data_IF_143721478120
#
_entry.id   IF_143721478120
#
_cell.length_a   1.000
_cell.length_b   1.000
_cell.length_c   1.000
_cell.angle_alpha   90.00
_cell.angle_beta   90.00
_cell.angle_gamma   90.00
#
_symmetry.space_group_name_H-M   'P 1'
#
loop_
_entity.id
_entity.type
_entity.pdbx_description
1 polymer ?
#
# COMPACT_ATOMS: atom_id res chain seq x y z
N UNK A 1 -27.48 -37.76 50.21
CA UNK A 1 -28.36 -37.39 49.01
C UNK A 1 -29.49 -35.97 49.50
N UNK A 2 -29.84 -35.45 48.39
CA UNK A 2 -28.77 -34.52 47.45
C UNK A 2 -29.52 -33.02 47.54
N UNK A 3 -28.60 -31.77 47.60
CA UNK A 3 -28.87 -30.11 47.83
C UNK A 3 -28.37 -30.06 46.26
N UNK A 4 -29.25 -30.47 44.99
CA UNK A 4 -28.43 -30.00 43.87
C UNK A 4 -30.25 -29.45 43.42
N UNK A 5 -29.92 -28.27 42.53
CA UNK A 5 -31.12 -27.73 41.87
C UNK A 5 -31.27 -26.46 42.51
N UNK A 6 -30.31 -25.20 42.89
CA UNK A 6 -30.43 -23.65 42.44
C UNK A 6 -29.45 -22.66 43.29
N UNK A 7 -28.07 -23.02 42.19
CA UNK A 7 -27.10 -21.91 42.06
C UNK A 7 -26.37 -21.76 41.19
N UNK A 8 -27.13 -21.32 40.01
CA UNK A 8 -26.06 -20.81 38.46
C UNK A 8 -27.08 -19.27 38.37
N UNK A 9 -26.59 -18.11 38.89
CA UNK A 9 -26.68 -16.68 38.45
C UNK A 9 -26.43 -16.04 39.21
N UNK A 10 -25.59 -15.16 39.06
CA UNK A 10 -25.08 -14.04 37.88
C UNK A 10 -23.75 -13.61 38.63
N UNK A 11 -22.97 -14.08 38.40
CA UNK A 11 -21.40 -13.60 38.15
C UNK A 11 -20.77 -13.33 36.52
N UNK A 12 -21.30 -12.04 36.55
CA UNK A 12 -21.07 -11.62 35.41
C UNK A 12 -19.85 -10.38 35.25
N UNK A 13 -18.61 -11.39 35.52
CA UNK A 13 -17.11 -10.16 35.25
C UNK A 13 -17.10 -10.19 34.20
N UNK A 14 -15.80 -9.17 33.76
CA UNK A 14 -15.89 -8.43 32.38
C UNK A 14 -14.85 -9.64 31.14
N UNK A 15 -15.64 -9.51 30.37
CA UNK A 15 -14.94 -10.24 28.73
C UNK A 15 -13.87 -9.37 29.02
N UNK A 16 -12.07 -10.04 28.00
CA UNK A 16 -11.29 -9.14 28.17
C UNK A 16 -11.37 -8.65 26.58
N UNK A 17 -11.15 -8.04 26.83
CA UNK A 17 -11.35 -6.62 25.19
C UNK A 17 -9.74 -7.42 24.42
N UNK A 18 -10.46 -8.10 22.94
CA UNK A 18 -9.77 -8.76 22.23
C UNK A 18 -8.83 -7.44 21.96
N UNK A 19 -7.30 -7.65 22.39
CA UNK A 19 -6.39 -7.32 21.91
C UNK A 19 -6.28 -8.13 20.61
N UNK A 20 -5.49 -6.80 19.83
CA UNK A 20 -4.80 -6.63 18.82
C UNK A 20 -3.56 -7.58 18.17
N UNK A 21 -4.37 -8.78 17.68
CA UNK A 21 -3.66 -9.89 16.97
C UNK A 21 -2.76 -9.31 15.82
N UNK A 22 -1.98 -9.39 15.75
CA UNK A 22 -0.72 -9.66 15.02
C UNK A 22 -0.93 -10.65 13.90
N UNK A 23 -0.45 -9.62 12.70
CA UNK A 23 -1.04 -10.33 11.34
C UNK A 23 -0.17 -11.73 11.31
N UNK A 24 -0.42 -12.52 10.53
CA UNK A 24 0.21 -13.97 10.08
C UNK A 24 1.32 -13.35 9.46
N UNK A 25 2.29 -13.77 10.00
CA UNK A 25 3.48 -13.54 8.86
C UNK A 25 3.66 -14.93 8.71
N UNK A 26 3.88 -15.55 7.60
CA UNK A 26 4.94 -16.71 7.24
C UNK A 26 4.12 -18.18 7.29
N UNK A 27 3.48 -18.46 5.59
CA UNK A 27 3.57 -19.72 5.71
C UNK A 27 3.27 -20.08 4.46
N UNK A 28 3.91 -20.31 3.66
CA UNK A 28 3.62 -20.42 1.77
C UNK A 28 4.74 -20.25 0.97
N UNK A 29 5.97 -21.71 1.39
CA UNK A 29 6.88 -21.45 0.55
C UNK A 29 6.64 -21.81 -0.66
N UNK A 30 6.80 -20.98 -1.77
CA UNK A 30 7.07 -20.62 -3.09
C UNK A 30 7.41 -19.87 -3.53
N UNK A 31 8.20 -19.20 -3.77
CA UNK A 31 9.12 -18.18 -4.39
C UNK A 31 7.93 -17.17 -5.48
N UNK A 32 7.09 -16.63 -4.84
CA UNK A 32 6.25 -15.81 -5.94
C UNK A 32 7.11 -15.17 -6.27
N UNK A 33 7.17 -15.10 -7.85
CA UNK A 33 8.46 -13.79 -8.13
C UNK A 33 7.85 -12.76 -8.62
N UNK A 34 6.60 -12.46 -8.39
CA UNK A 34 5.81 -11.45 -8.52
C UNK A 34 5.67 -10.24 -7.50
N UNK A 35 5.45 -8.86 -7.43
CA UNK A 35 5.75 -8.04 -6.57
C UNK A 35 4.60 -6.98 -6.79
N UNK A 36 4.13 -6.32 -6.06
CA UNK A 36 2.72 -5.37 -5.70
C UNK A 36 3.57 -4.11 -5.29
N UNK A 37 3.18 -2.86 -6.41
CA UNK A 37 3.05 -1.92 -6.19
C UNK A 37 1.89 -0.86 -5.86
N UNK A 38 1.68 -0.82 -4.19
CA UNK A 38 0.75 -0.84 -3.68
C UNK A 38 0.40 1.18 -3.89
N UNK A 39 -0.70 1.42 -3.70
CA UNK A 39 -1.61 2.93 -3.87
C UNK A 39 -0.20 4.00 -2.56
N UNK A 40 0.18 4.12 -2.24
CA UNK A 40 1.38 4.55 -1.00
C UNK A 40 2.52 4.42 -1.49
N UNK A 41 3.37 3.42 -2.86
CA UNK A 41 4.29 3.36 -3.10
C UNK A 41 5.17 1.86 -2.20
N UNK A 42 4.67 1.69 -1.37
CA UNK A 42 5.13 0.02 -0.65
C UNK A 42 5.34 -0.99 -1.06
N UNK A 43 6.18 -1.15 -2.18
CA UNK A 43 6.07 -2.90 -2.83
C UNK A 43 5.80 -4.46 -1.66
N UNK A 44 4.53 -4.76 -2.14
CA UNK A 44 4.51 -5.96 -1.34
C UNK A 44 4.62 -7.35 -2.52
N UNK A 45 4.78 -8.30 -1.33
CA UNK A 45 4.99 -9.83 -2.35
C UNK A 45 3.54 -10.20 -2.81
N UNK A 46 2.88 -10.31 -4.23
CA UNK A 46 1.61 -10.79 -4.97
C UNK A 46 1.21 -12.23 -4.18
N UNK A 47 -0.06 -11.69 -3.56
CA UNK A 47 -0.84 -12.59 -2.94
C UNK A 47 -1.95 -13.08 -3.81
N UNK A 48 -2.58 -14.18 -4.48
CA UNK A 48 -3.84 -14.42 -5.07
C UNK A 48 -4.78 -14.46 -4.18
N UNK A 49 -4.78 -14.59 -3.09
CA UNK A 49 -5.59 -14.97 -1.71
C UNK A 49 -6.20 -13.33 -1.56
N UNK A 50 -5.42 -12.30 -2.01
CA UNK A 50 -5.83 -10.75 -1.78
C UNK A 50 -7.46 -10.91 -2.84
N UNK A 51 -6.89 -11.58 -3.77
CA UNK A 51 -8.27 -10.79 -4.93
C UNK A 51 -9.39 -12.04 -4.97
N UNK A 52 -9.49 -13.10 -4.46
CA UNK A 52 -10.24 -14.01 -4.12
C UNK A 52 -10.91 -13.71 -3.38
N UNK A 53 -10.61 -12.93 -1.88
CA UNK A 53 -11.04 -12.28 -1.11
C UNK A 53 -12.11 -11.10 -1.42
N UNK A 54 -11.17 -10.30 -2.30
CA UNK A 54 -11.78 -9.27 -2.80
C UNK A 54 -13.20 -9.76 -3.90
N UNK A 55 -12.83 -10.46 -4.80
CA UNK A 55 -13.90 -10.95 -5.45
C UNK A 55 -15.17 -11.31 -4.95
N UNK A 56 -15.05 -12.31 -3.84
CA UNK A 56 -16.11 -12.75 -3.07
C UNK A 56 -17.09 -11.88 -2.11
N UNK A 57 -16.53 -10.49 -1.53
CA UNK A 57 -17.03 -9.51 -0.79
C UNK A 57 -17.70 -9.02 -2.26
N UNK A 58 -17.21 -8.34 -3.35
CA UNK A 58 -18.44 -8.11 -4.21
C UNK A 58 -19.30 -9.32 -5.06
N UNK A 59 -19.08 -9.97 -4.95
CA UNK A 59 -20.41 -11.48 -4.96
C UNK A 59 -20.81 -11.63 -3.54
N UNK A 60 -21.03 -11.50 -2.67
CA UNK A 60 -21.51 -11.17 -1.56
C UNK A 60 -22.86 -9.94 -1.31
N UNK A 61 -22.21 -9.12 -1.76
CA UNK A 61 -22.51 -7.68 -1.63
C UNK A 61 -23.78 -8.07 -2.73
N UNK A 62 -23.84 -8.87 -3.77
CA UNK A 62 -24.79 -8.89 -4.89
C UNK A 62 -26.17 -10.16 -4.65
N UNK A 63 -25.04 -10.89 -4.11
CA UNK A 63 -25.98 -12.39 -4.35
C UNK A 63 -26.82 -12.41 -2.25
N UNK A 64 -26.37 -11.62 -1.36
CA UNK A 64 -26.40 -11.95 0.12
C UNK A 64 -25.45 -12.78 0.66
N UNK A 65 -25.82 -12.92 2.11
CA UNK A 65 -25.19 -13.39 2.86
C UNK A 65 -25.14 -14.98 2.65
N UNK A 66 -26.40 -15.68 2.08
CA UNK A 66 -26.43 -16.71 1.73
C UNK A 66 -25.15 -17.61 0.81
N UNK A 67 -24.99 -17.00 0.05
CA UNK A 67 -24.32 -16.96 -0.95
C UNK A 67 -22.77 -17.65 -0.35
N UNK A 68 -22.46 -17.32 0.95
CA UNK A 68 -21.30 -17.13 1.13
C UNK A 68 -20.67 -18.50 1.11
N UNK A 69 -21.57 -19.41 1.78
CA UNK A 69 -21.80 -21.00 1.69
C UNK A 69 -21.83 -21.82 0.38
N UNK A 70 -21.85 -20.99 -0.41
CA UNK A 70 -22.35 -21.52 -2.20
C UNK A 70 -21.01 -21.89 -2.52
N UNK A 71 -20.58 -23.23 -3.12
CA UNK A 71 -19.65 -24.30 -3.88
C UNK A 71 -19.83 -23.20 -5.02
N UNK A 72 -20.61 -23.08 -5.68
CA UNK A 72 -20.66 -22.33 -6.99
C UNK A 72 -19.88 -21.19 -7.31
N UNK A 73 -20.31 -20.13 -6.03
CA UNK A 73 -19.16 -18.76 -5.90
C UNK A 73 -18.29 -19.07 -5.87
N UNK A 74 -17.68 -19.92 -5.08
CA UNK A 74 -16.18 -20.24 -4.47
C UNK A 74 -15.74 -20.97 -6.09
N UNK A 75 -15.85 -21.70 -6.43
CA UNK A 75 -15.62 -22.24 -7.66
C UNK A 75 -15.39 -20.77 -9.13
N UNK A 76 -16.55 -19.70 -9.00
CA UNK A 76 -16.57 -19.20 -10.28
C UNK A 76 -15.27 -18.14 -9.78
N UNK A 77 -15.32 -17.87 -8.23
CA UNK A 77 -14.22 -17.04 -7.62
C UNK A 77 -12.84 -17.24 -8.16
N UNK A 78 -12.45 -18.43 -7.90
CA UNK A 78 -11.09 -19.24 -8.34
C UNK A 78 -10.74 -18.97 -9.23
N UNK A 79 -11.92 -19.51 -10.49
CA UNK A 79 -11.57 -19.73 -12.23
C UNK A 79 -11.46 -18.37 -12.16
N UNK A 80 -12.07 -17.05 -11.50
CA UNK A 80 -12.13 -15.72 -11.91
C UNK A 80 -10.53 -15.45 -11.73
N UNK A 81 -10.44 -15.75 -10.12
CA UNK A 81 -8.70 -14.99 -10.14
C UNK A 81 -7.95 -15.97 -10.77
N UNK A 82 -7.60 -17.11 -11.34
CA UNK A 82 -6.93 -17.86 -11.80
C UNK A 82 -6.57 -16.63 -13.47
N UNK A 83 -7.73 -16.28 -13.95
CA UNK A 83 -8.39 -16.09 -15.50
C UNK A 83 -7.19 -14.18 -15.38
N UNK A 84 -7.79 -13.94 -14.14
CA UNK A 84 -6.44 -12.53 -13.76
C UNK A 84 -5.12 -12.91 -13.62
N UNK A 85 -4.52 -13.52 -12.81
CA UNK A 85 -3.11 -14.00 -12.85
C UNK A 85 -2.72 -14.46 -13.69
N UNK A 86 -3.71 -15.35 -14.72
CA UNK A 86 -3.16 -15.03 -15.96
C UNK A 86 -3.02 -14.14 -17.12
N UNK A 87 -3.52 -13.75 -16.79
CA UNK A 87 -3.77 -12.10 -17.51
C UNK A 87 -2.61 -11.24 -17.53
N UNK A 88 -2.33 -10.70 -16.45
CA UNK A 88 -1.38 -10.04 -15.50
C UNK A 88 0.25 -10.27 -15.92
N UNK A 89 0.32 -11.87 -15.97
CA UNK A 89 1.84 -12.21 -16.07
C UNK A 89 1.85 -13.12 -16.97
N UNK A 90 1.22 -13.12 -18.22
CA UNK A 90 1.66 -13.83 -18.98
C UNK A 90 2.53 -13.58 -19.94
N UNK A 91 2.79 -12.36 -19.83
CA UNK A 91 3.74 -11.07 -20.33
C UNK A 91 5.59 -11.27 -19.85
N UNK A 92 5.12 -11.77 -18.38
CA UNK A 92 6.49 -11.47 -17.47
C UNK A 92 6.91 -12.75 -16.91
N UNK A 93 6.88 -13.84 -17.18
CA UNK A 93 6.54 -15.19 -16.72
C UNK A 93 8.00 -15.37 -15.92
N UNK A 94 9.07 -14.72 -15.43
CA UNK A 94 10.34 -14.89 -15.05
C UNK A 94 9.90 -14.24 -14.13
N UNK A 95 8.82 -13.39 -13.58
CA UNK A 95 8.60 -12.39 -12.31
C UNK A 95 8.62 -11.00 -13.31
N UNK A 96 8.08 -10.00 -11.84
CA UNK A 96 7.27 -8.77 -12.21
C UNK A 96 7.09 -7.95 -11.65
N UNK A 97 7.32 -6.92 -11.70
CA UNK A 97 6.38 -5.56 -10.32
C UNK A 97 4.96 -4.85 -11.03
N UNK A 98 3.96 -5.18 -10.43
CA UNK A 98 2.88 -4.67 -11.31
C UNK A 98 2.16 -3.75 -10.34
N UNK A 99 1.32 -2.49 -10.89
CA UNK A 99 0.54 -1.81 -10.12
C UNK A 99 -0.81 -2.17 -9.79
N UNK A 100 -1.02 -2.14 -8.16
CA UNK A 100 -2.37 -2.19 -7.72
C UNK A 100 -3.44 -2.00 -8.78
N UNK A 101 -3.56 -0.65 -9.04
CA UNK A 101 -4.05 -0.32 -9.92
C UNK A 101 -4.42 -1.50 -11.25
N UNK A 102 -3.09 -1.97 -11.95
CA UNK A 102 -3.53 -2.93 -12.90
C UNK A 102 -3.89 -3.97 -12.82
N UNK A 103 -3.94 -4.76 -11.25
CA UNK A 103 -4.33 -5.63 -10.79
C UNK A 103 -6.43 -5.31 -11.07
N UNK A 104 -6.64 -4.53 -10.21
CA UNK A 104 -7.90 -3.66 -10.43
C UNK A 104 -8.82 -3.96 -11.72
N UNK A 105 -7.86 -3.13 -12.75
CA UNK A 105 -8.81 -3.36 -14.17
C UNK A 105 -8.74 -5.00 -14.76
N UNK A 106 -7.66 -5.92 -14.32
CA UNK A 106 -7.98 -7.47 -14.74
C UNK A 106 -9.23 -7.61 -13.90
N UNK A 107 -9.62 -7.50 -13.13
CA UNK A 107 -10.65 -8.35 -12.03
C UNK A 107 -11.75 -7.72 -12.70
N UNK A 108 -11.84 -6.32 -13.05
CA UNK A 108 -13.01 -5.53 -13.77
C UNK A 108 -13.15 -6.19 -14.94
N UNK A 109 -12.01 -6.55 -16.02
CA UNK A 109 -12.43 -7.02 -17.03
C UNK A 109 -12.31 -8.52 -16.97
N UNK A 110 -12.21 -9.20 -16.49
CA UNK A 110 -12.31 -10.66 -15.69
C UNK A 110 -13.92 -11.22 -15.17
N UNK A 111 -14.37 -10.19 -14.63
CA UNK A 111 -15.87 -9.86 -14.30
C UNK A 111 -16.42 -9.71 -15.29
N UNK A 112 -16.40 -8.53 -16.11
CA UNK A 112 -17.08 -8.06 -17.50
C UNK A 112 -17.08 -9.11 -18.64
N UNK A 113 -15.85 -9.58 -18.49
CA UNK A 113 -15.62 -11.13 -19.84
C UNK A 113 -16.47 -12.07 -19.10
N UNK A 114 -17.04 -12.57 -18.04
CA UNK A 114 -17.79 -13.29 -17.35
C UNK A 114 -19.43 -13.26 -17.23
N UNK A 115 -19.60 -12.00 -17.73
CA UNK A 115 -20.96 -11.89 -17.95
C UNK A 115 -21.08 -10.95 -16.27
N UNK A 116 -20.73 -11.05 -15.39
CA UNK A 116 -20.93 -10.77 -14.52
C UNK A 116 -20.75 -9.42 -13.78
N UNK A 117 -21.83 -8.68 -14.83
CA UNK A 117 -21.60 -7.07 -14.71
C UNK A 117 -22.54 -6.30 -13.36
N UNK A 118 -23.63 -7.68 -12.63
CA UNK A 118 -23.46 -6.68 -11.49
C UNK A 118 -22.63 -6.89 -10.26
N UNK A 119 -22.26 -7.95 -10.48
CA UNK A 119 -20.43 -7.75 -9.30
C UNK A 119 -19.82 -6.96 -9.88
N UNK A 120 -19.69 -6.88 -10.98
CA UNK A 120 -18.59 -5.76 -11.62
C UNK A 120 -18.78 -4.68 -10.98
N UNK A 121 -20.35 -4.03 -11.20
CA UNK A 121 -20.37 -2.86 -10.60
C UNK A 121 -20.38 -2.83 -9.12
N UNK A 122 -20.69 -4.18 -8.37
CA UNK A 122 -20.93 -3.88 -7.03
C UNK A 122 -19.00 -4.12 -6.17
N UNK A 123 -18.48 -4.25 -7.19
CA UNK A 123 -16.65 -4.35 -6.99
C UNK A 123 -16.08 -3.25 -7.04
N UNK A 124 -16.25 -2.32 -8.14
CA UNK A 124 -16.17 -0.92 -8.43
C UNK A 124 -16.41 0.08 -7.15
N UNK A 125 -17.94 -0.05 -6.86
CA UNK A 125 -18.72 0.70 -5.71
C UNK A 125 -18.42 0.09 -4.25
N UNK A 126 -17.30 -1.39 -3.98
CA UNK A 126 -16.96 -1.26 -2.40
C UNK A 126 -14.97 -0.74 -2.86
N UNK A 127 -14.49 -0.68 -3.72
CA UNK A 127 -13.16 -0.28 -4.24
C UNK A 127 -13.19 1.49 -3.29
N UNK A 128 -13.92 1.95 -4.10
CA UNK A 128 -14.61 3.49 -3.57
C UNK A 128 -15.12 3.52 -1.99
N UNK A 129 -15.74 3.09 -1.99
CA UNK A 129 -16.00 3.16 -0.47
C UNK A 129 -14.92 2.55 0.43
N UNK A 130 -13.74 1.83 0.21
CA UNK A 130 -12.85 0.96 0.81
C UNK A 130 -11.46 2.45 0.54
N UNK A 131 -11.86 3.16 -0.67
CA UNK A 131 -10.93 4.23 -0.98
C UNK A 131 -11.26 5.09 0.03
N UNK A 132 -12.75 5.83 0.18
CA UNK A 132 -12.77 6.75 0.88
C UNK A 132 -12.98 6.70 2.56
N UNK A 133 -12.49 5.34 2.95
CA UNK A 133 -12.47 4.84 4.61
C UNK A 133 -11.24 5.16 4.50
N UNK A 134 -10.47 5.10 3.70
CA UNK A 134 -8.75 4.92 3.74
C UNK A 134 -8.43 6.64 4.20
N UNK A 135 -8.66 7.23 2.78
CA UNK A 135 -8.72 8.85 3.06
C UNK A 135 -9.39 9.44 4.09
N UNK A 136 -10.64 8.67 4.80
CA UNK A 136 -11.06 9.41 6.03
C UNK A 136 -10.22 9.05 7.12
N UNK A 137 -10.01 7.98 7.15
CA UNK A 137 -8.55 7.26 8.22
C UNK A 137 -7.37 8.15 8.88
N UNK A 138 -6.68 8.62 7.10
CA UNK A 138 -5.78 9.11 6.73
C UNK A 138 -5.97 10.20 7.61
N UNK A 139 -7.17 11.38 7.34
CA UNK A 139 -7.44 12.59 7.54
C UNK A 139 -8.01 12.43 9.46
N UNK A 140 -8.29 11.63 9.85
CA UNK A 140 -8.53 11.05 11.33
C UNK A 140 -7.31 11.05 11.99
N UNK A 141 -6.07 10.59 11.17
CA UNK A 141 -4.90 10.39 11.63
C UNK A 141 -4.70 11.58 11.81
N UNK A 142 -4.32 12.59 10.87
CA UNK A 142 -3.76 14.09 10.57
C UNK A 142 -4.45 14.64 11.36
N UNK A 143 -5.63 14.46 11.88
CA UNK A 143 -6.72 15.42 12.70
C UNK A 143 -6.39 15.24 14.48
N UNK A 144 -5.82 14.10 14.59
CA UNK A 144 -6.26 13.80 15.90
C UNK A 144 -4.59 13.97 16.36
N UNK A 145 -3.73 14.35 16.41
CA UNK A 145 -2.55 14.84 16.56
C UNK A 145 -1.80 13.76 16.02
N UNK A 146 -1.80 12.87 15.53
CA UNK A 146 -0.53 11.84 15.09
C UNK A 146 0.47 12.59 14.52
N UNK A 147 1.14 12.55 15.91
CA UNK A 147 2.85 13.11 15.57
C UNK A 147 3.10 12.95 13.94
N UNK A 148 3.51 14.28 13.03
CA UNK A 148 4.14 13.69 11.87
C UNK A 148 5.08 12.63 12.72
N UNK A 149 5.33 12.02 10.87
CA UNK A 149 6.09 11.00 11.12
C UNK A 149 7.50 12.20 10.59
N UNK A 150 7.75 13.27 11.11
CA UNK A 150 9.14 13.72 11.18
C UNK A 150 10.19 13.60 12.18
N UNK A 151 9.86 11.94 13.03
CA UNK A 151 10.89 11.80 14.00
C UNK A 151 11.38 10.11 13.39
N UNK A 152 10.32 10.00 13.07
CA UNK A 152 11.34 7.85 11.74
C UNK A 152 12.22 8.66 10.83
N UNK A 153 13.25 9.55 11.45
CA UNK A 153 13.78 9.40 10.29
C UNK A 153 14.39 7.93 9.09
N UNK A 154 14.04 9.15 7.71
CA UNK A 154 14.23 7.89 7.07
C UNK A 154 15.88 7.45 7.02
N UNK A 155 16.27 5.87 6.58
CA UNK A 155 17.11 5.59 7.08
C UNK A 155 18.08 5.21 6.27
N UNK A 156 19.16 5.43 5.55
CA UNK A 156 20.27 5.05 4.35
C UNK A 156 21.45 3.50 4.75
N UNK A 157 21.20 3.04 3.99
CA UNK A 157 22.07 1.78 3.90
C UNK A 157 23.51 2.62 3.42
N UNK A 158 24.82 2.22 4.13
CA UNK A 158 25.87 2.34 3.97
C UNK A 158 26.51 1.51 3.20
N UNK A 159 27.77 1.29 2.79
CA UNK A 159 28.46 0.63 2.20
C UNK A 159 29.06 -0.61 2.64
N UNK A 160 29.20 -0.56 3.84
CA UNK A 160 29.49 -1.49 5.22
C UNK A 160 28.46 -2.53 5.49
N UNK A 161 27.02 -2.24 4.78
CA UNK A 161 25.70 -2.82 5.16
C UNK A 161 25.02 -2.54 6.45
N UNK A 162 25.66 -1.60 7.17
CA UNK A 162 24.88 -0.91 8.48
C UNK A 162 23.60 0.22 7.63
N UNK A 163 23.14 0.70 8.97
CA UNK A 163 22.01 1.21 8.14
C UNK A 163 22.05 2.62 9.70
N UNK A 164 22.16 3.45 9.03
CA UNK A 164 21.97 5.07 9.41
C UNK A 164 20.82 6.24 9.45
N UNK A 165 20.50 7.37 10.24
CA UNK A 165 19.47 8.04 9.97
C UNK A 165 20.01 8.96 8.81
N UNK A 166 19.08 9.67 7.77
CA UNK A 166 19.40 10.09 7.21
C UNK A 166 19.60 11.78 7.57
N UNK A 167 20.77 12.09 7.41
CA UNK A 167 20.80 13.60 8.11
C UNK A 167 20.24 14.66 6.85
N UNK A 168 18.80 14.87 7.51
CA UNK A 168 18.12 15.77 6.62
C UNK A 168 18.78 17.02 6.85
N UNK A 169 19.42 17.41 7.89
CA UNK A 169 20.57 18.96 7.90
C UNK A 169 21.46 19.24 6.80
N UNK A 170 22.00 17.74 7.12
CA UNK A 170 23.02 18.44 5.53
C UNK A 170 22.48 18.16 4.17
N UNK A 171 21.45 17.31 4.25
CA UNK A 171 20.81 17.49 2.73
C UNK A 171 19.71 19.39 2.98
N UNK A 172 19.72 19.85 3.67
CA UNK A 172 18.91 20.61 3.69
C UNK A 172 20.02 22.00 3.89
N UNK A 173 20.94 22.30 4.08
CA UNK A 173 22.18 22.72 4.19
C UNK A 173 22.94 22.63 2.46
N UNK A 174 23.06 21.39 1.86
CA UNK A 174 23.08 21.31 0.79
C UNK A 174 22.74 22.27 -0.59
N UNK A 175 21.38 21.96 -0.23
CA UNK A 175 19.91 22.13 -1.20
C UNK A 175 20.39 24.10 -1.38
N UNK A 176 20.55 24.65 0.08
CA UNK A 176 20.34 25.78 0.31
C UNK A 176 21.39 26.62 0.19
N UNK A 177 22.81 26.15 -0.07
CA UNK A 177 24.01 26.58 -0.58
C UNK A 177 24.03 26.33 -2.54
N UNK A 178 23.51 25.28 -2.71
CA UNK A 178 22.62 25.14 -4.19
C UNK A 178 21.91 26.22 -4.88
N UNK A 179 20.96 26.62 -3.98
CA UNK A 179 20.28 27.57 -4.53
C UNK A 179 20.64 29.01 -4.21
N UNK A 180 21.46 29.46 -3.25
CA UNK A 180 21.93 30.85 -3.02
C UNK A 180 22.62 31.45 -4.26
N UNK A 181 22.13 32.70 -4.21
CA UNK A 181 22.05 33.62 -5.14
C UNK A 181 21.09 33.39 -6.78
N UNK A 182 20.81 32.27 -7.01
CA UNK A 182 19.71 32.31 -7.84
C UNK A 182 18.53 33.04 -7.78
N UNK A 183 17.93 33.80 -9.11
CA UNK A 183 16.31 34.46 -8.58
C UNK A 183 15.82 33.20 -9.29
N UNK A 184 14.14 33.12 -8.95
CA UNK A 184 13.23 32.82 -8.88
C UNK A 184 13.36 31.01 -8.63
N UNK A 185 14.26 30.73 -7.33
CA UNK A 185 14.54 29.67 -7.39
C UNK A 185 14.25 29.50 -5.79
N UNK A 186 13.24 28.09 -5.64
CA UNK A 186 12.53 27.90 -4.41
C UNK A 186 13.69 26.76 -3.83
N UNK A 187 14.24 26.64 -2.72
CA UNK A 187 15.37 25.76 -2.04
C UNK A 187 13.66 24.61 -1.38
N UNK A 188 12.52 25.20 -0.35
CA UNK A 188 12.30 24.84 -0.14
C UNK A 188 11.34 23.41 -1.28
N UNK A 189 11.24 23.69 -2.09
CA UNK A 189 10.66 23.41 -3.23
C UNK A 189 11.26 21.97 -3.51
N UNK A 190 13.15 22.48 -4.36
CA UNK A 190 13.71 21.21 -4.25
C UNK A 190 13.92 20.39 -3.28
N UNK A 191 13.71 20.94 -1.87
CA UNK A 191 13.96 19.86 -0.61
C UNK A 191 12.93 18.86 -0.84
N UNK A 192 11.49 19.30 -1.05
CA UNK A 192 9.89 19.24 -0.75
C UNK A 192 9.95 17.73 -2.27
N UNK A 193 10.47 18.14 -3.12
CA UNK A 193 10.85 17.19 -4.25
C UNK A 193 12.10 15.62 -4.20
N UNK A 194 12.90 16.74 -3.26
CA UNK A 194 13.66 15.42 -2.72
C UNK A 194 13.43 14.42 -1.76
N UNK A 195 12.43 15.04 -0.98
CA UNK A 195 12.21 14.15 0.26
C UNK A 195 10.80 13.25 -0.19
N UNK A 196 9.97 13.34 -1.49
CA UNK A 196 9.71 12.09 -2.11
C UNK A 196 10.03 11.39 -3.09
N UNK A 197 11.26 11.78 -3.14
CA UNK A 197 12.82 10.66 -4.00
C UNK A 197 13.26 9.92 -2.78
N UNK A 198 13.57 10.44 -1.45
CA UNK A 198 13.77 9.46 -0.70
C UNK A 198 13.26 8.62 0.00
N UNK A 199 13.08 7.55 0.29
CA UNK A 199 12.55 6.24 0.69
C UNK A 199 13.63 5.72 1.98
N UNK A 200 13.08 5.37 2.54
CA UNK A 200 13.47 4.04 3.39
C UNK A 200 14.59 3.28 2.79
N UNK A 201 15.40 2.72 3.48
CA UNK A 201 16.77 1.85 3.24
C UNK A 201 17.90 2.55 1.94
N UNK A 202 17.54 3.33 1.12
CA UNK A 202 18.31 4.12 0.16
C UNK A 202 19.77 3.81 0.66
N UNK A 203 20.40 3.36 -0.64
CA UNK A 203 22.08 3.70 -0.32
C UNK A 203 22.28 5.50 -0.22
N UNK A 204 23.45 5.51 0.71
CA UNK A 204 23.78 6.80 1.13
C UNK A 204 24.27 7.36 0.00
N UNK A 205 24.97 6.64 -1.28
CA UNK A 205 25.38 6.67 -2.86
C UNK A 205 24.03 7.21 -3.50
N UNK A 206 23.15 6.75 -3.50
CA UNK A 206 22.11 7.36 -4.26
C UNK A 206 21.42 8.41 -3.66
N UNK A 207 21.71 9.13 -2.74
CA UNK A 207 20.88 10.47 -2.13
C UNK A 207 21.31 11.85 -2.69
N UNK A 208 22.79 11.65 -3.27
CA UNK A 208 22.66 12.55 -4.05
C UNK A 208 21.85 13.04 -5.32
N UNK A 209 22.01 11.77 -6.24
CA UNK A 209 21.77 11.42 -7.41
C UNK A 209 20.20 11.56 -7.21
N UNK A 210 19.16 11.44 -6.06
CA UNK A 210 18.14 11.51 -5.89
C UNK A 210 17.31 12.93 -5.56
N UNK A 211 18.24 13.86 -5.44
CA UNK A 211 18.40 15.35 -5.16
C UNK A 211 18.54 15.71 -6.86
N UNK A 212 19.36 15.16 -7.15
CA UNK A 212 19.64 16.08 -8.64
C UNK A 212 18.32 15.83 -9.38
N UNK A 213 17.80 14.60 -9.61
CA UNK A 213 16.79 14.49 -10.00
C UNK A 213 15.15 14.98 -9.73
N UNK A 214 15.21 15.79 -8.32
CA UNK A 214 14.41 16.79 -8.04
C UNK A 214 14.54 17.66 -8.45
N UNK A 215 15.77 18.30 -8.41
CA UNK A 215 15.95 19.56 -9.32
C UNK A 215 16.19 19.49 -10.70
N UNK A 216 15.87 18.58 -11.26
CA UNK A 216 16.26 18.54 -13.23
C UNK A 216 14.02 18.58 -13.19
N UNK A 217 13.61 17.91 -12.23
CA UNK A 217 11.48 18.18 -12.69
C UNK A 217 11.67 19.73 -12.28
N UNK A 218 11.70 20.34 -11.69
CA UNK A 218 11.80 21.70 -11.45
C UNK A 218 12.12 22.86 -12.82
N UNK A 219 12.93 22.56 -13.76
CA UNK A 219 13.40 22.89 -14.69
C UNK A 219 12.45 23.15 -15.74
N UNK A 220 11.75 22.47 -16.20
CA UNK A 220 10.39 23.00 -16.69
C UNK A 220 9.37 23.97 -15.87
N UNK A 221 9.72 24.32 -14.87
CA UNK A 221 9.30 25.72 -14.04
C UNK A 221 10.11 26.82 -14.87
N UNK A 222 11.37 27.01 -14.25
CA UNK A 222 12.38 27.66 -14.09
C UNK A 222 13.59 26.94 -14.74
N UNK A 223 14.38 27.85 -15.89
CA UNK A 223 15.80 27.25 -16.23
C UNK A 223 16.93 27.03 -15.60
N UNK A 224 16.96 28.18 -14.09
CA UNK A 224 17.80 28.14 -13.20
C UNK A 224 18.12 27.39 -12.16
N UNK A 225 16.42 26.23 -11.91
CA UNK A 225 17.35 24.86 -11.61
C UNK A 225 18.20 23.95 -12.53
N UNK A 226 18.27 24.08 -13.30
CA UNK A 226 19.23 23.13 -13.73
C UNK A 226 20.89 24.17 -13.29
N UNK A 227 21.15 25.24 -12.55
CA UNK A 227 22.15 25.18 -11.87
C UNK A 227 22.26 24.81 -10.70
N UNK A 228 20.93 24.19 -9.90
CA UNK A 228 20.73 23.75 -8.90
C UNK A 228 21.01 22.08 -9.02
N UNK A 229 20.80 21.18 -10.16
CA UNK A 229 21.13 19.92 -10.47
C UNK A 229 22.43 19.52 -11.24
#
# INVERSE_FOLDING_TARGET
>A
MQQSDLQNLVDAEPRPALADSAEPEAAASGQNPYRVIRRNGKVTVFDPSKISVAMTKAFLAVEGNTAAASTRIHETVERLTQQVIEGLFRRVPEGGTVHIEDIQDHVELALMRAGEHKVARAYVLYREERARERAAAEAKRKAKGGKTSEEEGLKVTLEDGSTQPLDMARVEAIVREATEGLEDVDAALVLREAKRNFFDGMNEKDVGPAVIMAARTLIDRDVNYTHVA
#
